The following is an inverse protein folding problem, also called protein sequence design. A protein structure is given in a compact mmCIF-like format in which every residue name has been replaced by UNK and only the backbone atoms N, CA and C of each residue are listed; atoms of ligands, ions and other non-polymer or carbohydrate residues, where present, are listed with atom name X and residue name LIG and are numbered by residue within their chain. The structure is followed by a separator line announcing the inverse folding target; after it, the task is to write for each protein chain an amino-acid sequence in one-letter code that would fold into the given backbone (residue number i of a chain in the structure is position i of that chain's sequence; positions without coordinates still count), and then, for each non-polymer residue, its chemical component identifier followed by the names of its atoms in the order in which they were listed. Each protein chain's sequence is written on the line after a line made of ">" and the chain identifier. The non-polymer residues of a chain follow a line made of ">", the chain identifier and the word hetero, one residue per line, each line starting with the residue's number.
data_IF_926017132731
#
_entry.id   IF_926017132731
#
_cell.length_a   1.000
_cell.length_b   1.000
_cell.length_c   1.000
_cell.angle_alpha   90.00
_cell.angle_beta   90.00
_cell.angle_gamma   90.00
#
_symmetry.space_group_name_H-M   'P 1'
#
loop_
_entity.id
_entity.type
_entity.pdbx_description
1 polymer ?
#
# COMPACT_ATOMS: atom_id res chain seq x y z
N UNK A 1 6.66 22.83 25.54
CA UNK A 1 7.01 22.35 23.81
C UNK A 1 8.87 23.10 23.13
N UNK A 2 8.72 21.80 23.02
CA UNK A 2 10.03 22.20 22.22
C UNK A 2 10.66 23.13 20.80
N UNK A 3 11.41 24.16 20.67
CA UNK A 3 11.64 24.52 19.54
C UNK A 3 11.30 23.64 18.04
N UNK A 4 11.30 22.74 17.86
CA UNK A 4 11.63 21.85 16.30
C UNK A 4 9.98 21.64 16.82
N UNK A 5 8.91 21.58 17.69
CA UNK A 5 7.55 21.25 17.83
C UNK A 5 6.74 22.53 17.80
N UNK A 6 7.44 23.70 17.76
CA UNK A 6 6.42 25.18 17.86
C UNK A 6 7.13 25.57 16.62
N UNK A 7 7.95 25.41 15.75
CA UNK A 7 8.54 25.21 13.94
C UNK A 7 7.41 24.28 13.14
N UNK A 8 7.38 23.23 13.84
CA UNK A 8 6.26 22.13 13.08
C UNK A 8 4.74 22.82 12.88
N UNK A 9 4.54 23.52 14.00
CA UNK A 9 3.36 23.48 14.41
C UNK A 9 3.02 24.64 13.90
N UNK A 10 3.68 25.99 13.53
CA UNK A 10 3.36 26.95 13.07
C UNK A 10 3.35 26.72 11.23
N UNK A 11 4.11 25.61 10.80
CA UNK A 11 3.95 24.86 9.44
C UNK A 11 3.01 23.96 9.08
N UNK A 12 1.90 23.56 10.42
CA UNK A 12 0.98 22.81 10.15
C UNK A 12 -0.38 23.36 10.21
N UNK A 13 -1.19 23.06 9.30
CA UNK A 13 -2.76 23.33 8.77
C UNK A 13 -3.93 22.55 9.80
N UNK A 14 -4.57 23.10 10.13
CA UNK A 14 -6.08 22.51 10.51
C UNK A 14 -6.26 21.29 9.41
N UNK A 15 -6.58 19.42 9.32
CA UNK A 15 -7.07 18.66 8.82
C UNK A 15 -8.50 19.30 7.93
N UNK A 16 -8.56 18.97 7.23
CA UNK A 16 -9.99 19.18 6.71
C UNK A 16 -10.75 17.52 7.02
N UNK A 17 -12.29 17.95 7.08
CA UNK A 17 -12.99 16.23 6.65
C UNK A 17 -12.53 15.40 6.13
N UNK A 18 -12.45 15.22 4.78
CA UNK A 18 -11.35 14.85 3.83
C UNK A 18 -10.22 13.98 4.73
N UNK A 19 -9.54 14.90 5.11
CA UNK A 19 -7.97 14.67 5.64
C UNK A 19 -8.05 13.64 6.91
N UNK A 20 -9.13 13.39 7.34
CA UNK A 20 -9.55 12.79 8.81
C UNK A 20 -10.19 11.35 8.49
N UNK A 21 -10.41 11.43 7.07
CA UNK A 21 -10.82 10.03 6.83
C UNK A 21 -10.19 8.69 6.08
N UNK A 22 -8.73 9.33 6.29
CA UNK A 22 -7.64 9.04 5.41
C UNK A 22 -7.55 8.47 3.99
N UNK A 23 -6.22 7.97 3.52
CA UNK A 23 -6.38 7.82 2.11
C UNK A 23 -7.16 7.33 1.26
N UNK A 24 -8.29 6.96 1.92
CA UNK A 24 -9.60 6.08 1.53
C UNK A 24 -10.83 7.45 0.77
N UNK A 25 -10.85 8.29 1.43
CA UNK A 25 -11.74 9.50 1.42
C UNK A 25 -12.25 9.55 0.13
N UNK A 26 -11.29 9.70 -1.30
CA UNK A 26 -11.73 9.67 -2.76
C UNK A 26 -11.53 8.68 -2.89
N UNK A 27 -11.46 7.64 -2.60
CA UNK A 27 -11.76 6.66 -3.32
C UNK A 27 -13.00 5.81 -3.62
N UNK A 28 -13.55 5.59 -4.82
CA UNK A 28 -14.68 4.77 -5.37
C UNK A 28 -13.94 4.25 -6.44
N UNK A 29 -15.30 3.20 -6.13
CA UNK A 29 -14.88 1.67 -7.68
C UNK A 29 -14.47 2.00 -8.72
N UNK A 30 -15.15 3.18 -9.16
CA UNK A 30 -14.54 3.91 -10.41
C UNK A 30 -13.15 4.52 -10.50
N UNK A 31 -12.95 4.70 -9.38
CA UNK A 31 -10.95 5.03 -9.40
C UNK A 31 -10.05 4.64 -8.67
N UNK A 32 -10.51 3.66 -8.45
CA UNK A 32 -9.90 2.12 -7.10
C UNK A 32 -8.64 1.71 -7.97
N UNK A 33 -8.56 2.10 -9.41
CA UNK A 33 -7.74 1.11 -10.52
C UNK A 33 -6.62 2.10 -11.11
N UNK A 34 -6.82 3.86 -10.90
CA UNK A 34 -6.35 4.46 -11.79
C UNK A 34 -4.93 4.17 -11.35
N UNK A 35 -4.17 4.09 -9.97
CA UNK A 35 -3.14 4.71 -9.62
C UNK A 35 -2.34 2.97 -9.78
N UNK A 36 -2.96 1.46 -10.03
CA UNK A 36 -2.15 0.57 -10.28
C UNK A 36 -2.19 0.58 -11.94
N UNK A 37 -3.07 0.69 -12.46
CA UNK A 37 -3.31 1.11 -13.75
C UNK A 37 -2.08 1.91 -14.43
N UNK A 38 -1.69 3.03 -13.82
CA UNK A 38 -0.71 3.94 -14.36
C UNK A 38 0.23 3.02 -13.93
N UNK A 39 0.49 2.54 -12.75
CA UNK A 39 2.32 1.93 -12.17
C UNK A 39 2.49 0.95 -12.51
N UNK A 40 1.50 0.02 -12.90
CA UNK A 40 1.58 -1.48 -13.31
C UNK A 40 1.23 -1.84 -14.89
N UNK A 41 2.25 -2.02 -15.67
CA UNK A 41 2.30 -1.96 -17.06
C UNK A 41 0.85 -3.01 -17.30
N UNK A 42 0.06 -3.22 -18.04
CA UNK A 42 -1.02 -4.24 -18.86
C UNK A 42 -1.70 -4.54 -17.37
N UNK A 43 -1.89 -3.84 -16.12
CA UNK A 43 -2.74 -4.60 -15.05
C UNK A 43 -3.64 -5.42 -15.66
N UNK A 44 -5.07 -4.79 -16.21
CA UNK A 44 -6.10 -5.39 -16.48
C UNK A 44 -5.78 -6.70 -17.55
N UNK A 45 -4.37 -6.92 -18.32
CA UNK A 45 -4.28 -8.10 -18.97
C UNK A 45 -4.06 -9.38 -17.88
N UNK A 46 -3.26 -8.65 -16.66
CA UNK A 46 -3.27 -9.21 -15.78
C UNK A 46 -3.97 -9.90 -14.83
N UNK A 47 -5.08 -9.33 -14.81
CA UNK A 47 -6.09 -10.13 -14.06
C UNK A 47 -7.42 -10.30 -14.71
N UNK A 48 -7.72 -10.37 -15.91
CA UNK A 48 -8.74 -10.38 -16.86
C UNK A 48 -8.91 -11.95 -16.70
N UNK A 49 -9.67 -12.15 -16.45
CA UNK A 49 -10.01 -14.14 -16.38
C UNK A 49 -9.03 -14.96 -15.35
N UNK A 50 -8.97 -14.31 -14.34
CA UNK A 50 -7.87 -14.70 -13.61
C UNK A 50 -8.52 -14.98 -11.70
N UNK A 51 -7.69 -15.68 -11.25
CA UNK A 51 -8.43 -15.72 -9.89
C UNK A 51 -7.25 -14.89 -9.22
N UNK A 52 -7.84 -13.81 -8.61
CA UNK A 52 -6.87 -12.73 -8.10
C UNK A 52 -7.18 -12.54 -6.54
N UNK A 53 -5.90 -12.29 -5.32
CA UNK A 53 -5.94 -11.98 -4.38
C UNK A 53 -5.49 -10.45 -3.86
N UNK A 54 -6.23 -9.62 -3.67
CA UNK A 54 -6.14 -8.84 -3.12
C UNK A 54 -6.02 -8.61 -1.89
N UNK A 55 -4.74 -7.92 -1.54
CA UNK A 55 -3.55 -8.54 -0.26
C UNK A 55 -3.21 -7.11 0.52
N UNK A 56 -4.22 -7.34 1.81
CA UNK A 56 -4.15 -6.06 2.18
C UNK A 56 -5.58 -4.85 1.50
N UNK A 57 -6.42 -5.46 1.50
CA UNK A 57 -7.69 -4.72 0.40
C UNK A 57 -8.57 -3.62 0.99
N UNK A 58 -8.33 -3.24 2.61
CA UNK A 58 -8.70 -2.24 2.71
C UNK A 58 -10.49 -2.25 3.05
N UNK A 59 -10.84 -1.62 2.80
CA UNK A 59 -12.74 -1.34 2.49
C UNK A 59 -12.84 -1.89 1.04
N UNK A 60 -12.52 -2.62 0.27
CA UNK A 60 -12.80 -3.55 -1.02
C UNK A 60 -12.72 -2.38 -2.00
N UNK A 61 -12.40 -1.87 -2.18
CA UNK A 61 -12.91 -0.73 -3.29
C UNK A 61 -11.82 -1.58 -4.84
N UNK A 62 -10.32 -1.58 -4.43
CA UNK A 62 -9.89 -2.54 -5.56
C UNK A 62 -10.61 -3.54 -5.69
N UNK A 63 -10.66 -4.55 -4.98
CA UNK A 63 -11.06 -6.03 -5.00
C UNK A 63 -12.89 -6.24 -5.88
N UNK A 64 -13.29 -5.50 -5.43
CA UNK A 64 -14.77 -4.73 -6.39
C UNK A 64 -14.57 -4.59 -7.94
N UNK A 65 -13.24 -3.15 -7.93
CA UNK A 65 -12.85 -2.94 -9.10
C UNK A 65 -12.84 -3.68 -10.45
N UNK A 66 -11.56 -4.31 -9.83
CA UNK A 66 -10.91 -5.78 -10.49
C UNK A 66 -11.72 -6.76 -11.05
N UNK A 67 -13.43 -7.08 -10.08
CA UNK A 67 -14.20 -7.77 -10.52
C UNK A 67 -14.97 -7.36 -11.49
N UNK A 68 -15.25 -6.06 -11.54
CA UNK A 68 -15.55 -5.20 -12.74
C UNK A 68 -14.80 -5.33 -14.21
N UNK A 69 -13.64 -5.42 -14.07
CA UNK A 69 -12.64 -5.44 -15.05
C UNK A 69 -12.56 -6.80 -15.73
N UNK A 70 -13.21 -7.56 -15.13
CA UNK A 70 -13.52 -8.76 -15.40
C UNK A 70 -12.51 -9.86 -15.12
N UNK A 71 -11.94 -9.27 -13.70
CA UNK A 71 -11.16 -11.27 -12.74
C UNK A 71 -12.28 -12.04 -12.84
N UNK A 72 -12.17 -13.42 -12.90
CA UNK A 72 -12.63 -14.60 -12.48
C UNK A 72 -13.39 -14.15 -11.38
N UNK A 73 -12.59 -14.41 -10.34
CA UNK A 73 -12.91 -13.75 -9.16
C UNK A 73 -11.94 -13.51 -8.36
N UNK A 74 -12.20 -12.40 -7.22
CA UNK A 74 -11.02 -11.93 -6.40
C UNK A 74 -11.64 -12.19 -5.13
N UNK A 75 -10.20 -12.68 -4.25
CA UNK A 75 -10.65 -13.03 -2.78
C UNK A 75 -9.61 -11.14 -1.96
N UNK A 76 -10.58 -10.64 -1.33
CA UNK A 76 -9.78 -9.45 -0.28
C UNK A 76 -9.32 -9.96 1.26
N UNK A 77 -8.41 -9.56 1.25
CA UNK A 77 -7.69 -10.16 2.89
C UNK A 77 -7.22 -8.73 3.29
N UNK A 78 -7.98 -8.42 4.75
CA UNK A 78 -7.16 -7.31 5.71
C UNK A 78 -7.46 -8.02 6.94
N UNK A 79 -6.61 -6.81 8.18
CA UNK A 79 -6.47 -7.53 9.55
C UNK A 79 -7.43 -6.60 9.99
N UNK A 80 -8.21 -5.48 9.66
CA UNK A 80 -9.17 -4.53 10.09
C UNK A 80 -10.58 -4.97 9.88
N UNK A 81 -11.40 -5.70 11.16
CA UNK A 81 -12.68 -6.46 10.31
C UNK A 81 -13.99 -5.21 9.59
N UNK A 82 -13.71 -3.87 10.36
CA UNK A 82 -14.48 -2.83 10.09
C UNK A 82 -14.46 -2.61 8.55
N UNK A 83 -12.87 -2.80 7.90
CA UNK A 83 -12.70 -2.30 7.04
C UNK A 83 -13.71 -3.32 5.93
N UNK A 84 -13.31 -4.44 5.93
CA UNK A 84 -13.64 -6.21 5.88
C UNK A 84 -15.52 -6.03 5.89
N UNK A 85 -16.05 -5.59 6.71
CA UNK A 85 -17.51 -5.40 6.71
C UNK A 85 -18.21 -4.74 5.99
N UNK A 86 -17.38 -2.77 5.69
CA UNK A 86 -17.64 -2.14 4.58
C UNK A 86 -17.34 -2.60 3.20
N UNK A 87 -15.79 -3.90 2.98
CA UNK A 87 -15.62 -4.16 1.86
C UNK A 87 -16.91 -5.10 1.46
N UNK A 88 -17.59 -6.05 2.43
CA UNK A 88 -19.00 -6.62 1.89
C UNK A 88 -19.67 -6.05 1.42
N UNK A 89 -20.02 -4.73 2.32
CA UNK A 89 -21.66 -4.07 1.91
C UNK A 89 -21.07 -3.60 0.26
N UNK A 90 -19.72 -2.87 -0.38
CA UNK A 90 -19.75 -2.43 -1.49
C UNK A 90 -19.85 -3.65 -2.21
N UNK A 91 -19.33 -4.40 -1.99
CA UNK A 91 -19.56 -5.64 -3.24
C UNK A 91 -21.10 -6.14 -3.47
N UNK A 92 -21.92 -5.57 -2.16
CA UNK A 92 -23.36 -6.11 -2.44
C UNK A 92 -23.68 -4.95 -2.98
N UNK A 93 -23.54 -4.02 -2.83
CA UNK A 93 -23.90 -2.93 -3.32
C UNK A 93 -23.34 -2.46 -5.22
N UNK A 94 -22.64 -3.08 -5.19
CA UNK A 94 -22.02 -3.28 -6.81
C UNK A 94 -22.48 -4.44 -7.74
N UNK A 95 -23.21 -5.29 -7.28
CA UNK A 95 -23.57 -6.89 -7.91
C UNK A 95 -22.62 -7.33 -8.38
N UNK A 96 -21.68 -7.80 -6.96
CA UNK A 96 -19.74 -8.10 -7.08
C UNK A 96 -19.87 -9.83 -6.08
N UNK A 97 -20.99 -9.96 -5.29
CA UNK A 97 -20.90 -10.48 -4.30
C UNK A 97 -20.58 -12.12 -4.58
N UNK A 98 -21.14 -12.35 -5.81
CA UNK A 98 -20.91 -13.84 -6.46
C UNK A 98 -19.60 -14.12 -7.19
N UNK A 99 -18.57 -13.10 -7.04
CA UNK A 99 -17.45 -13.12 -7.60
C UNK A 99 -16.18 -12.15 -6.45
N UNK A 100 -16.77 -11.56 -5.55
CA UNK A 100 -15.80 -11.02 -4.60
C UNK A 100 -15.57 -11.73 -3.14
N UNK A 101 -14.98 -12.14 -2.35
CA UNK A 101 -15.07 -12.39 -1.35
C UNK A 101 -13.98 -11.78 -0.16
N UNK A 102 -14.13 -11.70 1.14
CA UNK A 102 -13.19 -11.19 1.80
C UNK A 102 -13.22 -11.81 2.94
N UNK A 103 -11.98 -11.80 3.61
CA UNK A 103 -11.34 -12.97 5.00
C UNK A 103 -10.38 -11.97 5.68
N UNK A 104 -10.77 -12.07 7.03
CA UNK A 104 -9.35 -12.00 8.37
C UNK A 104 -8.53 -12.52 7.34
N UNK A 105 -7.03 -11.72 7.77
CA UNK A 105 -5.77 -12.15 7.05
C UNK A 105 -5.49 -13.26 8.14
N UNK A 106 -5.11 -13.15 9.15
CA UNK A 106 -4.97 -14.28 9.94
C UNK A 106 -5.62 -15.85 9.81
N UNK A 107 -7.02 -15.57 9.68
CA UNK A 107 -7.91 -16.55 9.82
C UNK A 107 -7.32 -17.11 8.21
N UNK A 108 -7.31 -16.30 6.93
CA UNK A 108 -7.35 -16.72 5.63
C UNK A 108 -5.99 -17.44 5.42
N UNK A 109 -5.07 -16.76 6.08
CA UNK A 109 -3.13 -17.34 5.87
C UNK A 109 -2.81 -18.12 6.55
N UNK A 110 -3.78 -18.95 7.75
CA UNK A 110 -3.99 -20.38 8.64
C UNK A 110 -4.15 -21.41 8.00
N UNK A 111 -5.22 -21.46 6.52
CA UNK A 111 -5.94 -22.25 6.46
C UNK A 111 -4.90 -22.53 4.73
N UNK A 112 -4.54 -24.10 4.97
CA UNK A 112 -3.35 -24.51 3.40
C UNK A 112 -4.44 -24.63 2.13
N UNK A 113 -5.38 -24.53 2.50
CA UNK A 113 -6.20 -25.02 1.36
C UNK A 113 -6.27 -23.86 0.14
N UNK A 114 -5.75 -22.61 1.02
CA UNK A 114 -5.76 -20.93 -0.04
C UNK A 114 -4.13 -21.32 -0.66
N UNK A 115 -3.31 -22.16 -0.40
CA UNK A 115 -2.01 -22.05 -0.49
C UNK A 115 -2.23 -22.54 -2.27
N UNK A 116 -1.41 -21.63 -3.25
CA UNK A 116 -0.86 -21.63 -4.42
C UNK A 116 -2.39 -22.01 -5.53
N UNK A 117 -3.34 -20.88 -4.96
CA UNK A 117 -4.46 -20.91 -5.23
C UNK A 117 -4.81 -19.70 -6.76
N UNK A 118 -3.81 -18.72 -6.46
CA UNK A 118 -4.11 -17.79 -6.90
C UNK A 118 -3.49 -17.46 -8.47
N UNK A 119 -3.62 -16.97 -9.38
CA UNK A 119 -2.84 -16.63 -10.43
C UNK A 119 -2.28 -15.50 -10.31
N UNK A 120 -3.20 -14.44 -9.97
CA UNK A 120 -2.36 -13.17 -9.17
C UNK A 120 -2.39 -12.63 -7.62
N UNK A 121 -1.79 -12.16 -7.14
CA UNK A 121 -1.79 -11.40 -5.27
C UNK A 121 -1.25 -9.86 -6.20
N UNK A 122 -2.43 -9.35 -5.97
CA UNK A 122 -1.79 -7.78 -6.02
C UNK A 122 -1.89 -7.17 -4.37
N UNK A 123 -0.82 -6.10 -4.21
CA UNK A 123 -0.42 -5.87 -3.35
C UNK A 123 -0.84 -4.02 -3.59
N UNK A 124 -1.33 -3.34 -3.42
CA UNK A 124 -1.50 -1.87 -3.49
C UNK A 124 -1.80 -0.87 -2.73
N UNK A 125 -1.12 -0.26 -2.26
CA UNK A 125 -0.32 0.91 -1.42
C UNK A 125 -0.65 -0.10 0.31
N UNK A 126 0.01 -0.87 0.67
CA UNK A 126 -0.05 -1.59 1.59
C UNK A 126 1.65 -1.82 2.14
N UNK A 127 2.32 -2.30 0.96
CA UNK A 127 3.45 -3.16 2.12
C UNK A 127 4.59 -2.11 2.47
N UNK A 128 4.38 -0.98 2.42
CA UNK A 128 4.78 0.22 3.39
C UNK A 128 3.98 -0.22 4.69
N UNK A 129 2.96 -0.45 4.82
CA UNK A 129 2.11 -0.54 6.30
C UNK A 129 2.51 -2.38 6.99
N UNK A 130 3.36 -3.11 6.48
CA UNK A 130 3.49 -4.07 6.74
C UNK A 130 4.71 -3.93 7.94
N UNK A 131 4.29 -4.60 9.31
CA UNK A 131 5.13 -4.84 9.91
C UNK A 131 6.36 -5.39 9.55
N UNK A 132 6.33 -6.58 9.37
CA UNK A 132 7.03 -7.31 8.48
C UNK A 132 7.05 -7.73 7.28
N UNK A 133 7.32 -6.20 6.01
CA UNK A 133 6.87 -6.79 4.98
C UNK A 133 8.05 -8.21 4.01
N UNK A 134 8.78 -8.59 4.31
CA UNK A 134 9.50 -9.72 4.21
C UNK A 134 8.55 -11.34 4.11
N UNK A 135 8.58 -11.17 5.47
CA UNK A 135 7.39 -12.04 5.92
C UNK A 135 6.06 -12.28 5.22
N UNK A 136 5.12 -10.89 5.13
CA UNK A 136 4.35 -10.32 4.09
C UNK A 136 4.49 -11.15 3.01
N UNK A 137 5.52 -10.95 1.92
CA UNK A 137 6.00 -11.45 0.60
C UNK A 137 5.97 -12.66 1.00
N UNK A 138 6.94 -13.33 1.67
CA UNK A 138 6.43 -14.64 2.05
C UNK A 138 5.15 -15.56 1.87
N UNK A 139 4.20 -14.58 2.69
CA UNK A 139 2.58 -15.38 2.43
C UNK A 139 2.07 -14.84 0.89
N UNK A 140 2.30 -13.58 0.63
CA UNK A 140 1.81 -13.56 -1.07
C UNK A 140 2.44 -14.54 -1.76
N UNK A 141 3.57 -15.01 -1.61
CA UNK A 141 4.38 -16.42 -2.65
C UNK A 141 3.71 -17.26 -2.53
N UNK A 142 3.32 -17.94 -0.81
CA UNK A 142 2.82 -19.11 -0.42
C UNK A 142 1.67 -19.80 -1.32
N UNK A 143 0.44 -18.26 -1.22
CA UNK A 143 -0.76 -18.21 -2.01
C UNK A 143 -0.55 -18.02 -3.54
N UNK A 144 0.16 -17.43 -3.68
CA UNK A 144 0.75 -17.82 -5.44
C UNK A 144 0.89 -18.74 -5.92
N UNK A 145 -0.08 -19.75 -7.45
CA UNK A 145 0.31 -20.49 -7.57
C UNK A 145 1.54 -20.60 -8.50
N UNK A 146 2.56 -21.69 -8.71
CA UNK A 146 3.59 -21.91 -9.45
C UNK A 146 3.21 -20.70 -11.27
N UNK A 147 4.10 -20.16 -11.39
CA UNK A 147 3.81 -19.32 -12.97
C UNK A 147 3.32 -18.31 -12.50
N UNK A 148 2.58 -17.95 -11.46
CA UNK A 148 1.68 -16.69 -10.45
C UNK A 148 2.60 -15.73 -10.65
N UNK A 149 1.72 -14.26 -10.48
CA UNK A 149 2.20 -13.46 -10.83
C UNK A 149 2.09 -12.41 -9.11
N UNK A 150 3.14 -11.73 -8.57
CA UNK A 150 2.74 -10.87 -7.66
C UNK A 150 2.80 -9.49 -7.71
N UNK A 151 1.49 -8.80 -8.04
CA UNK A 151 2.27 -7.24 -8.26
C UNK A 151 2.45 -6.46 -7.10
N UNK A 152 3.34 -5.80 -6.93
CA UNK A 152 3.77 -4.59 -5.72
C UNK A 152 3.76 -3.55 -6.33
N UNK A 153 2.46 -2.46 -5.69
CA UNK A 153 2.90 -0.88 -6.10
C UNK A 153 2.69 -0.22 -4.97
N UNK A 154 3.59 0.51 -4.40
CA UNK A 154 3.26 2.01 -3.11
C UNK A 154 3.55 3.07 -3.57
N UNK A 155 3.27 3.86 -2.82
CA UNK A 155 3.75 5.22 -2.82
C UNK A 155 4.33 5.70 -1.13
N UNK A 156 4.73 6.73 -1.60
CA UNK A 156 5.59 7.96 -0.71
C UNK A 156 6.81 6.91 0.45
N UNK A 157 8.05 5.99 -0.38
CA UNK A 157 8.80 5.77 -0.01
C UNK A 157 9.27 6.56 1.06
N UNK A 158 9.75 5.75 2.14
CA UNK A 158 10.38 6.72 3.43
C UNK A 158 10.95 8.00 3.49
N UNK A 159 11.99 8.02 2.21
CA UNK A 159 13.02 9.25 2.23
C UNK A 159 12.58 9.91 1.22
N UNK A 160 11.27 9.62 0.51
CA UNK A 160 10.43 10.60 -0.45
C UNK A 160 10.10 11.76 0.35
N UNK A 161 9.57 13.12 -0.22
CA UNK A 161 9.01 14.00 0.31
C UNK A 161 7.98 14.17 1.19
N UNK A 162 7.08 12.91 1.04
CA UNK A 162 5.88 12.77 1.66
C UNK A 162 5.89 11.49 2.31
N UNK A 163 7.04 10.71 2.14
CA UNK A 163 7.32 9.45 3.24
C UNK A 163 6.80 9.56 4.48
N UNK A 164 6.47 10.52 5.28
CA UNK A 164 6.27 10.04 6.53
C UNK A 164 4.39 10.07 6.27
N UNK A 165 3.80 10.07 5.56
CA UNK A 165 2.32 9.93 5.37
C UNK A 165 1.55 11.02 6.49
N UNK A 166 2.15 12.20 6.43
CA UNK A 166 1.58 13.11 7.37
C UNK A 166 1.31 14.52 6.95
N UNK A 167 0.28 14.06 5.52
CA UNK A 167 -0.34 15.05 4.79
C UNK A 167 -1.49 15.99 5.31
N UNK A 168 -1.64 14.79 6.44
CA UNK A 168 -3.05 15.36 7.32
C UNK A 168 -3.01 16.49 7.68
N UNK A 169 -1.88 17.40 8.70
CA UNK A 169 -1.54 18.35 9.30
C UNK A 169 -0.64 19.02 8.78
N UNK A 170 0.64 18.52 7.98
CA UNK A 170 1.51 18.93 7.29
C UNK A 170 1.96 18.53 6.01
N UNK A 171 2.03 19.42 5.01
CA UNK A 171 2.25 18.99 3.51
C UNK A 171 3.55 19.87 3.44
N UNK A 172 4.53 19.83 4.52
CA UNK A 172 5.72 20.29 3.89
C UNK A 172 6.79 19.45 3.95
N UNK A 173 7.60 18.87 2.69
CA UNK A 173 7.85 17.54 2.47
C UNK A 173 9.52 17.57 3.62
N UNK A 174 9.61 16.08 3.10
CA UNK A 174 10.60 15.71 4.23
C UNK A 174 10.65 15.37 6.16
N UNK A 175 9.09 16.27 6.43
CA UNK A 175 9.68 16.35 8.06
C UNK A 175 9.88 15.30 8.73
N UNK A 176 10.21 13.87 8.41
CA UNK A 176 10.23 13.32 8.73
C UNK A 176 11.77 12.88 8.95
N UNK A 177 12.67 13.58 8.01
CA UNK A 177 14.16 13.75 8.09
C UNK A 177 14.33 15.26 8.62
N UNK A 178 13.62 16.56 8.77
CA UNK A 178 13.76 17.51 9.22
C UNK A 178 13.51 17.73 10.60
N UNK A 179 12.56 16.80 11.05
CA UNK A 179 12.47 16.84 12.77
C UNK A 179 12.70 14.87 13.07
N UNK A 180 12.82 14.89 14.47
CA UNK A 180 12.76 13.89 15.11
C UNK A 180 10.95 13.46 14.86
N UNK A 181 11.07 12.06 15.25
CA UNK A 181 10.00 11.09 15.56
C UNK A 181 8.93 11.69 16.45
N UNK A 182 9.30 11.77 17.67
CA UNK A 182 8.96 12.57 18.49
C UNK A 182 8.42 13.93 18.64
N UNK A 183 8.79 14.36 18.12
CA UNK A 183 8.62 15.98 17.05
C UNK A 183 7.37 15.99 16.59
N UNK A 184 7.57 14.99 15.31
CA UNK A 184 6.35 14.93 14.39
C UNK A 184 4.98 14.16 15.03
N UNK A 185 5.47 13.09 15.80
CA UNK A 185 3.95 12.56 16.56
C UNK A 185 3.39 13.40 17.85
N UNK A 186 4.33 14.25 18.49
CA UNK A 186 3.83 15.57 19.91
C UNK A 186 3.21 16.15 18.94
N UNK A 187 3.50 16.75 17.65
CA UNK A 187 2.65 17.88 16.98
C UNK A 187 1.65 17.09 15.90
N UNK A 188 1.54 16.34 15.83
CA UNK A 188 0.49 15.25 14.90
C UNK A 188 -0.56 14.84 16.56
N UNK A 189 -0.24 14.89 17.43
CA UNK A 189 -1.47 14.39 18.38
C UNK A 189 -2.31 15.76 19.12
N UNK A 190 -1.53 16.68 18.32
CA UNK A 190 -3.13 17.64 18.48
C UNK A 190 -3.73 17.79 17.26
N UNK A 191 -3.68 17.09 16.29
CA UNK A 191 -4.70 17.00 15.24
C UNK A 191 -5.46 15.65 15.33
N UNK A 192 -4.75 14.02 15.76
CA UNK A 192 -5.20 12.67 15.73
C UNK A 192 -5.23 12.71 17.62
N UNK A 193 -6.76 12.20 17.85
CA UNK A 193 -6.59 11.44 19.57
C UNK A 193 -6.79 10.02 19.14
N UNK A 194 -5.74 9.57 18.60
CA UNK A 194 -5.27 8.09 18.65
C UNK A 194 -4.12 6.91 19.57
N UNK A 195 -3.52 8.04 20.18
CA UNK A 195 -2.43 7.90 21.32
C UNK A 195 -1.15 7.45 20.55
N UNK A 196 -1.40 7.50 19.09
CA UNK A 196 -0.09 7.00 18.40
C UNK A 196 1.47 8.02 18.94
N UNK A 197 1.78 7.08 19.35
CA UNK A 197 3.84 8.09 19.73
C UNK A 197 4.96 7.83 18.81
N UNK A 198 4.45 6.62 18.05
CA UNK A 198 5.66 6.15 17.24
C UNK A 198 4.60 5.96 15.60
N UNK A 199 5.48 6.61 14.30
CA UNK A 199 4.93 5.95 12.72
C UNK A 199 4.45 4.65 13.02
N UNK A 200 4.90 3.60 13.71
CA UNK A 200 4.62 2.12 13.26
C UNK A 200 3.28 1.75 14.14
N UNK A 201 2.74 2.96 15.29
CA UNK A 201 1.38 2.54 15.81
C UNK A 201 0.35 3.13 15.22
N UNK A 202 0.43 4.58 14.10
CA UNK A 202 -0.66 4.79 13.64
C UNK A 202 -1.23 4.09 12.97
N UNK A 203 -2.76 3.86 12.73
CA UNK A 203 -3.81 2.92 12.43
C UNK A 203 -3.54 2.58 11.03
N UNK A 204 -2.99 2.70 10.20
CA UNK A 204 -2.76 2.30 9.23
C UNK A 204 -0.77 1.30 9.24
N UNK A 205 -0.31 1.50 10.55
CA UNK A 205 1.28 1.69 10.83
C UNK A 205 1.97 2.17 9.50
N UNK A 206 3.70 2.54 9.91
CA UNK A 206 4.32 2.78 8.48
C UNK A 206 5.62 2.19 8.86
N UNK A 207 6.10 1.46 8.30
CA UNK A 207 7.56 0.64 8.61
C UNK A 207 8.38 1.18 7.67
N UNK A 208 8.68 2.41 7.65
CA UNK A 208 9.84 3.25 7.55
C UNK A 208 10.23 2.87 6.29
N UNK A 209 9.69 1.99 4.84
CA UNK A 209 10.14 1.57 3.73
C UNK A 209 11.24 2.31 3.16
N UNK A 210 12.43 1.92 3.18
CA UNK A 210 13.11 2.75 1.87
C UNK A 210 13.31 1.95 0.68
N UNK A 211 13.95 2.81 -0.78
CA UNK A 211 13.45 1.63 -1.84
C UNK A 211 14.95 0.71 -1.67
N UNK A 212 15.70 1.34 -1.18
CA UNK A 212 17.21 0.07 -0.51
C UNK A 212 16.45 -0.88 0.55
N UNK A 213 15.65 -0.65 1.56
CA UNK A 213 14.76 -1.87 2.51
C UNK A 213 13.92 -2.84 1.05
N UNK A 214 13.35 -2.07 0.15
CA UNK A 214 12.99 -3.17 -0.49
C UNK A 214 12.89 -3.97 -1.58
N UNK A 215 14.55 -3.18 -2.56
CA UNK A 215 15.22 -4.16 -3.23
C UNK A 215 15.55 -5.31 -2.20
N UNK A 216 16.37 -5.16 -1.18
CA UNK A 216 16.79 -6.29 0.05
C UNK A 216 15.63 -7.20 0.01
N UNK A 217 14.33 -6.98 0.53
CA UNK A 217 13.58 -8.02 0.49
C UNK A 217 13.36 -9.06 -1.06
N UNK A 218 12.88 -7.78 -1.76
CA UNK A 218 12.94 -8.43 -2.95
C UNK A 218 13.69 -9.34 -3.41
N UNK A 219 15.19 -8.91 -3.27
CA UNK A 219 16.27 -9.74 -3.76
C UNK A 219 16.18 -11.47 -2.73
N UNK A 220 15.42 -11.20 -1.76
CA UNK A 220 15.82 -12.24 -0.46
C UNK A 220 14.41 -13.39 -0.86
N UNK A 221 13.64 -12.58 -1.50
CA UNK A 221 12.17 -13.33 -1.74
C UNK A 221 12.27 -14.70 -2.57
N UNK A 222 13.33 -14.73 -3.23
CA UNK A 222 13.49 -16.43 -4.39
C UNK A 222 12.10 -15.98 -5.15
N UNK A 223 12.00 -15.00 -5.76
CA UNK A 223 10.71 -14.72 -6.77
C UNK A 223 11.84 -14.06 -7.77
N UNK A 224 11.30 -14.37 -9.12
CA UNK A 224 11.91 -13.52 -10.55
C UNK A 224 11.64 -12.26 -10.70
N UNK A 225 12.42 -11.41 -10.75
CA UNK A 225 11.63 -9.51 -11.06
C UNK A 225 11.67 -10.11 -12.82
N UNK A 226 10.01 -9.79 -12.94
CA UNK A 226 9.54 -9.68 -14.19
C UNK A 226 9.46 -8.18 -14.98
N UNK A 227 9.18 -7.31 -13.82
CA UNK A 227 9.42 -5.81 -14.11
C UNK A 227 9.58 -4.82 -12.61
N UNK A 228 10.61 -3.90 -12.63
CA UNK A 228 10.65 -2.80 -11.73
C UNK A 228 10.73 -1.35 -12.19
N UNK A 229 9.61 -0.73 -11.36
CA UNK A 229 10.08 0.65 -12.02
C UNK A 229 9.87 1.99 -11.02
N UNK A 230 10.52 2.71 -11.11
CA UNK A 230 10.77 3.86 -10.42
C UNK A 230 10.26 5.28 -10.78
N UNK A 231 9.11 5.47 -10.28
CA UNK A 231 8.51 7.03 -10.59
C UNK A 231 9.04 8.06 -9.53
N UNK A 232 9.11 9.21 -10.63
CA UNK A 232 10.28 10.28 -10.02
C UNK A 232 9.31 11.37 -9.87
N UNK A 233 9.26 12.14 -8.54
CA UNK A 233 8.65 13.03 -7.54
C UNK A 233 8.29 14.35 -9.39
N UNK A 234 7.21 14.69 -9.52
CA UNK A 234 7.81 16.34 -10.18
C UNK A 234 8.63 15.71 -11.31
N UNK A 235 8.50 15.02 -12.58
CA UNK A 235 9.27 15.03 -13.63
C UNK A 235 10.94 15.38 -13.17
N UNK A 236 11.64 14.90 -12.49
CA UNK A 236 12.99 14.53 -12.49
C UNK A 236 13.31 13.31 -12.37
N UNK A 237 13.52 12.75 -13.56
CA UNK A 237 13.42 11.54 -14.55
C UNK A 237 15.00 11.16 -14.53
N UNK A 238 15.59 12.29 -14.41
CA UNK A 238 17.85 11.74 -14.36
C UNK A 238 18.12 11.70 -12.76
N UNK A 239 17.01 12.18 -11.40
CA UNK A 239 17.52 11.84 -10.31
C UNK A 239 16.98 10.09 -9.92
N UNK A 240 16.26 9.65 -10.40
CA UNK A 240 15.67 8.33 -10.47
C UNK A 240 16.75 7.54 -10.94
N UNK A 241 17.66 7.53 -11.29
CA UNK A 241 18.55 6.61 -11.87
C UNK A 241 19.72 6.78 -10.82
N UNK A 242 20.03 7.91 -10.38
CA UNK A 242 21.41 8.34 -9.04
C UNK A 242 21.01 7.24 -8.53
N UNK A 243 21.97 6.38 -7.84
CA UNK A 243 22.37 5.66 -6.39
C UNK A 243 22.30 6.65 -5.75
N UNK A 244 21.43 6.36 -4.21
CA UNK A 244 21.16 7.26 -2.85
C UNK A 244 20.44 8.55 -3.18
N UNK A 245 20.40 9.04 -4.45
CA UNK A 245 19.51 10.32 -4.29
C UNK A 245 17.94 10.09 -5.40
N UNK A 246 17.96 8.88 -5.74
CA UNK A 246 16.96 8.11 -6.12
C UNK A 246 15.95 8.23 -4.49
N UNK A 247 16.45 7.49 -3.39
CA UNK A 247 15.77 7.71 -2.10
C UNK A 247 14.68 8.65 -1.72
N UNK A 248 15.27 10.15 -2.54
CA UNK A 248 14.89 11.21 -2.09
C UNK A 248 13.83 11.65 -2.89
N UNK A 249 13.89 11.35 -3.96
CA UNK A 249 12.80 11.59 -5.44
C UNK A 249 11.87 10.81 -6.40
N UNK A 250 11.94 9.31 -5.85
CA UNK A 250 10.80 8.90 -6.26
C UNK A 250 9.58 8.55 -5.42
N UNK A 251 8.69 8.77 -5.72
CA UNK A 251 7.55 9.24 -4.80
C UNK A 251 6.72 7.73 -5.49
N UNK A 252 6.73 6.40 -5.92
CA UNK A 252 6.25 5.70 -6.55
C UNK A 252 6.91 4.36 -6.70
N UNK A 253 6.59 3.19 -6.60
CA UNK A 253 7.61 1.81 -6.43
C UNK A 253 6.14 1.00 -7.46
N UNK A 254 6.40 0.32 -8.35
CA UNK A 254 5.86 -0.98 -8.84
C UNK A 254 7.16 -1.91 -9.55
N UNK A 255 6.68 -3.14 -8.80
CA UNK A 255 7.02 -4.80 -9.20
C UNK A 255 6.30 -5.23 -9.77
N UNK A 256 6.62 -6.44 -10.47
CA UNK A 256 6.22 -7.60 -10.82
C UNK A 256 6.79 -8.65 -10.84
N UNK A 257 6.62 -9.26 -9.77
CA UNK A 257 7.55 -10.92 -9.63
C UNK A 257 6.99 -11.80 -9.86
N UNK A 258 7.32 -13.01 -10.53
CA UNK A 258 6.66 -14.06 -10.71
C UNK A 258 7.28 -15.70 -9.81
N UNK A 259 6.50 -16.39 -9.24
CA UNK A 259 6.97 -17.42 -8.85
C UNK A 259 7.01 -18.18 -9.68
N UNK A 260 8.37 -18.76 -10.17
CA UNK A 260 9.12 -19.79 -10.96
C UNK A 260 8.49 -21.04 -10.38
N UNK A 261 7.98 -22.46 -11.37
CA UNK A 261 7.28 -23.25 -11.46
C UNK A 261 8.19 -24.09 -10.39
#
# INVERSE_FOLDING_TARGET
>A
MQIGERILLSLSRKPGSSDYAGATSNYTVKNALDFPKKTIPGLVDHIKNKVVLDYGCGPGYQAVAMAREGAQSVVGIDINQTWLERARALAAENECDDRVSFSEAASFLGDSSNREKFDVTLCCGSFEHFGDSAKELAHMKSMTRPGGKILVTFAEPWLSPYGSHMNLFCRVPYINILFSEKTVMTVRSRFRDDGATRYEEILSGLNKMTLAKFERIIRNSGLRVEHQKYFATKNLPVVKNIPYLREFFVSAVTCILVKDA
#
